data_IF_991516062109
#
_entry.id   IF_991516062109
#
_cell.length_a   1.000
_cell.length_b   1.000
_cell.length_c   1.000
_cell.angle_alpha   90.00
_cell.angle_beta   90.00
_cell.angle_gamma   90.00
#
_symmetry.space_group_name_H-M   'P 1'
#
loop_
_entity.id
_entity.type
_entity.pdbx_description
1 polymer ?
#
# COMPACT_ATOMS: atom_id res chain seq x y z
N UNK A 1 5.48 11.54 -13.93
CA UNK A 1 4.74 12.19 -12.92
C UNK A 1 4.35 10.30 -12.46
N UNK A 2 4.08 11.08 -10.88
CA UNK A 2 2.82 9.88 -10.09
C UNK A 2 1.97 10.68 -9.32
N UNK A 3 0.96 9.51 -9.04
CA UNK A 3 -0.40 9.83 -8.92
C UNK A 3 -0.45 9.77 -7.54
N UNK A 4 0.10 8.67 -6.54
CA UNK A 4 0.18 8.91 -4.93
C UNK A 4 1.56 7.80 -4.74
N UNK A 5 1.24 8.15 -3.13
CA UNK A 5 3.04 7.86 -2.19
C UNK A 5 2.54 7.48 -1.38
N UNK A 6 3.21 6.46 -0.59
CA UNK A 6 3.33 6.15 0.88
C UNK A 6 4.52 5.37 1.34
N UNK A 7 4.19 5.02 2.78
CA UNK A 7 5.76 4.15 3.24
C UNK A 7 4.71 3.22 4.29
N UNK A 8 5.48 2.44 4.57
CA UNK A 8 5.43 1.61 6.05
C UNK A 8 6.42 1.08 6.66
N UNK A 9 6.92 1.72 8.22
CA UNK A 9 7.97 1.63 8.74
C UNK A 9 7.49 1.15 10.52
N UNK A 10 8.49 -0.44 10.38
CA UNK A 10 8.19 -0.67 12.15
C UNK A 10 8.13 0.72 12.74
N UNK A 11 7.54 0.50 14.38
CA UNK A 11 7.62 1.42 15.40
C UNK A 11 8.85 1.25 16.29
N UNK A 12 9.32 -0.13 16.23
CA UNK A 12 10.40 -0.63 17.28
C UNK A 12 9.87 -1.43 18.37
N UNK A 13 8.10 -1.04 18.93
CA UNK A 13 7.48 -1.74 20.00
C UNK A 13 6.78 -2.55 19.46
N UNK A 14 6.96 -3.00 17.73
CA UNK A 14 6.18 -4.52 17.20
C UNK A 14 4.90 -4.53 16.66
N UNK A 15 4.99 -3.12 16.16
CA UNK A 15 3.79 -2.44 15.25
C UNK A 15 4.43 -1.91 14.12
N UNK A 16 3.64 -1.38 13.29
CA UNK A 16 4.10 -1.19 11.82
C UNK A 16 3.31 0.20 11.69
N UNK A 17 3.28 1.61 11.51
CA UNK A 17 3.10 2.78 11.38
C UNK A 17 3.00 2.46 9.47
N UNK A 18 1.64 3.08 9.26
CA UNK A 18 1.73 3.66 7.42
C UNK A 18 1.02 4.32 7.24
N UNK A 19 1.82 5.48 6.50
CA UNK A 19 1.09 6.36 6.10
C UNK A 19 0.88 6.20 4.36
N UNK A 20 0.26 6.83 3.88
CA UNK A 20 -0.26 7.38 2.39
C UNK A 20 -1.13 8.39 2.19
N UNK A 21 -0.77 8.93 0.76
CA UNK A 21 -1.27 9.66 0.24
C UNK A 21 -1.78 9.68 -1.52
N UNK A 22 -2.91 9.88 -1.80
CA UNK A 22 -3.25 10.65 -3.17
C UNK A 22 -2.79 11.28 -4.56
N UNK A 23 -1.54 11.60 -3.83
CA UNK A 23 -0.42 12.87 -4.30
C UNK A 23 0.79 12.26 -3.97
N UNK A 24 1.86 13.36 -4.73
CA UNK A 24 3.25 12.92 -5.07
C UNK A 24 4.45 13.21 -3.34
N UNK A 25 5.31 13.04 -3.29
CA UNK A 25 6.15 12.43 -2.55
C UNK A 25 6.58 13.46 -1.50
N UNK A 26 5.90 14.77 -2.01
CA UNK A 26 6.44 16.66 -1.22
C UNK A 26 4.99 16.03 0.00
N UNK A 27 3.92 15.38 -0.67
CA UNK A 27 2.64 15.92 0.27
C UNK A 27 3.02 14.46 1.55
N UNK A 28 3.53 12.88 1.14
CA UNK A 28 3.75 12.63 1.50
C UNK A 28 4.92 12.79 2.94
N UNK A 29 5.94 13.75 2.53
CA UNK A 29 6.90 14.40 3.38
C UNK A 29 5.90 14.87 4.34
N UNK A 30 4.86 15.59 3.94
CA UNK A 30 4.18 16.79 4.85
C UNK A 30 3.22 15.55 6.46
N UNK A 31 2.44 14.78 5.55
CA UNK A 31 1.88 14.05 5.91
C UNK A 31 2.92 12.68 6.95
N UNK A 32 4.20 12.76 6.79
CA UNK A 32 4.81 11.78 7.62
C UNK A 32 5.22 12.46 8.93
N UNK A 33 5.18 11.61 10.21
CA UNK A 33 6.26 11.95 11.57
C UNK A 33 7.03 10.80 11.71
N UNK A 34 7.71 11.14 11.65
CA UNK A 34 9.30 10.02 12.33
C UNK A 34 9.72 9.69 13.31
N UNK A 35 9.05 10.19 14.49
CA UNK A 35 9.43 10.28 15.83
C UNK A 35 9.06 9.09 16.28
N UNK A 36 8.22 8.00 15.64
CA UNK A 36 7.89 6.71 16.37
C UNK A 36 8.47 5.47 14.95
N UNK A 37 9.38 6.30 13.98
CA UNK A 37 10.26 5.48 13.23
C UNK A 37 11.34 4.37 14.05
N UNK A 38 10.98 3.02 13.69
CA UNK A 38 11.85 2.20 13.82
C UNK A 38 13.16 1.43 12.65
N UNK A 39 14.05 0.75 12.25
CA UNK A 39 14.76 0.60 11.08
C UNK A 39 14.48 0.22 10.30
N UNK A 40 13.35 -0.22 10.11
CA UNK A 40 13.03 -1.18 8.56
C UNK A 40 11.54 -0.58 8.36
N UNK A 41 11.56 0.09 6.97
CA UNK A 41 10.40 0.24 6.47
C UNK A 41 10.31 0.08 5.09
N UNK A 42 9.51 0.23 4.05
CA UNK A 42 9.42 -0.14 2.75
C UNK A 42 8.32 1.13 2.39
N UNK A 43 8.13 2.05 1.01
CA UNK A 43 8.35 3.04 0.49
C UNK A 43 7.77 2.94 -0.97
N UNK A 44 7.12 3.72 -1.67
CA UNK A 44 6.70 3.45 -3.31
C UNK A 44 6.27 4.46 -3.57
N UNK A 45 6.18 4.82 -4.57
CA UNK A 45 5.55 5.94 -5.37
C UNK A 45 5.03 5.02 -6.82
N UNK A 46 3.86 5.45 -6.73
CA UNK A 46 2.62 4.81 -7.82
C UNK A 46 2.01 5.44 -8.77
N UNK A 47 2.04 4.58 -10.12
CA UNK A 47 1.82 5.24 -10.94
C UNK A 47 0.53 4.71 -11.10
N UNK A 48 -0.75 5.28 -11.46
CA UNK A 48 -1.90 4.18 -11.23
C UNK A 48 -1.56 3.65 -12.87
N UNK A 49 -1.96 2.03 -12.74
CA UNK A 49 -2.28 1.38 -13.83
C UNK A 49 -3.95 0.64 -13.66
N UNK A 50 -4.05 -0.26 -12.58
CA UNK A 50 -5.65 -0.54 -12.21
C UNK A 50 -5.93 0.20 -11.25
N UNK A 51 -7.32 0.74 -11.22
CA UNK A 51 -7.84 2.20 -10.14
C UNK A 51 -7.23 3.31 -10.02
N UNK A 52 -8.04 4.03 -10.22
CA UNK A 52 -8.11 5.50 -9.39
C UNK A 52 -6.51 6.22 -8.86
N UNK A 53 -5.90 7.27 -8.79
CA UNK A 53 -4.71 7.40 -8.03
C UNK A 53 -5.83 8.25 -6.68
N UNK A 54 -5.98 7.08 -5.64
CA UNK A 54 -6.65 7.54 -4.32
C UNK A 54 -5.38 6.95 -3.09
N UNK A 55 -6.24 7.48 -1.97
CA UNK A 55 -5.08 7.37 -0.90
C UNK A 55 -5.22 5.49 -0.30
N UNK A 56 -6.70 4.81 -0.84
CA UNK A 56 -6.91 3.79 -0.62
C UNK A 56 -6.60 2.50 -1.43
N UNK A 57 -5.97 3.28 -2.75
CA UNK A 57 -5.09 2.10 -3.82
C UNK A 57 -3.55 3.00 -3.42
N UNK A 58 -3.07 3.89 -2.58
CA UNK A 58 -1.55 4.09 -2.81
C UNK A 58 -0.86 2.80 -2.15
N UNK A 59 0.18 2.73 -1.96
CA UNK A 59 1.21 1.44 -1.46
C UNK A 59 1.27 2.18 -0.48
N UNK A 60 1.88 1.31 0.98
CA UNK A 60 1.70 0.08 0.61
C UNK A 60 0.38 -0.54 1.16
N UNK A 61 -0.01 -1.79 0.25
CA UNK A 61 -1.35 -2.86 0.82
C UNK A 61 -0.68 -3.41 1.90
N UNK A 62 -1.69 -4.00 2.46
CA UNK A 62 -2.03 -4.86 4.01
C UNK A 62 -2.92 -5.80 4.16
N UNK A 63 -2.75 -6.56 4.71
CA UNK A 63 -3.01 -7.84 5.48
C UNK A 63 -2.47 -8.47 6.66
N UNK A 64 -3.63 -8.13 7.28
CA UNK A 64 -3.01 -8.36 8.90
C UNK A 64 -1.56 -7.45 8.73
N UNK A 65 -0.37 -8.37 9.49
CA UNK A 65 1.02 -7.53 9.88
C UNK A 65 1.83 -7.99 8.65
N UNK A 66 1.30 -8.21 7.29
CA UNK A 66 1.63 -8.07 5.81
C UNK A 66 1.61 -6.73 5.47
N UNK A 67 2.63 -6.30 4.76
CA UNK A 67 2.83 -5.10 4.30
C UNK A 67 3.78 -5.18 2.79
N UNK A 68 3.01 -4.94 1.88
CA UNK A 68 3.59 -5.31 0.73
C UNK A 68 3.36 -4.24 -0.35
N UNK A 69 4.43 -3.74 -1.34
CA UNK A 69 4.58 -2.43 -2.27
C UNK A 69 5.14 -3.65 -3.63
N UNK A 70 4.82 -3.36 -4.63
CA UNK A 70 4.75 -3.75 -6.12
C UNK A 70 5.03 -3.12 -7.15
N UNK A 71 5.77 -3.00 -7.78
CA UNK A 71 6.08 -2.86 -9.40
C UNK A 71 5.94 -3.87 -10.31
N UNK A 72 4.99 -3.33 -11.37
CA UNK A 72 4.34 -4.41 -12.25
C UNK A 72 2.60 -4.37 -12.34
N UNK A 73 2.46 -5.62 -12.62
CA UNK A 73 1.03 -5.93 -13.02
C UNK A 73 0.79 -7.45 -12.54
N UNK A 74 -0.27 -7.88 -11.76
CA UNK A 74 -0.24 -9.39 -11.47
C UNK A 74 -1.66 -9.45 -12.39
N UNK A 75 -0.93 -10.19 -13.49
CA UNK A 75 -2.20 -10.41 -14.82
C UNK A 75 -3.69 -11.20 -14.90
N UNK A 76 -3.18 -12.24 -13.36
CA UNK A 76 -4.69 -12.66 -12.87
C UNK A 76 -4.89 -12.47 -11.82
N UNK A 77 -5.38 -11.30 -11.45
CA UNK A 77 -5.42 -10.41 -10.59
C UNK A 77 -6.92 -11.00 -10.13
N UNK A 78 -8.01 -10.90 -11.46
CA UNK A 78 -9.38 -11.11 -11.40
C UNK A 78 -9.88 -12.41 -10.53
N UNK A 79 -8.87 -13.30 -11.23
CA UNK A 79 -9.25 -14.80 -10.51
C UNK A 79 -8.86 -14.75 -8.79
N UNK A 80 -7.85 -14.29 -8.63
CA UNK A 80 -7.15 -14.24 -7.42
C UNK A 80 -8.73 -13.50 -6.35
N UNK A 81 -8.91 -12.32 -6.83
CA UNK A 81 -9.93 -11.74 -6.52
C UNK A 81 -11.09 -12.15 -5.66
N UNK A 82 -11.37 -13.07 -6.87
CA UNK A 82 -12.85 -14.11 -6.89
C UNK A 82 -12.67 -14.87 -5.53
N UNK A 83 -11.41 -15.49 -6.00
CA UNK A 83 -10.82 -16.94 -4.73
C UNK A 83 -10.60 -16.23 -3.70
N UNK A 84 -10.10 -14.91 -2.93
CA UNK A 84 -9.97 -14.63 -1.96
C UNK A 84 -10.56 -14.63 -1.07
N UNK A 85 -12.09 -14.33 -0.95
CA UNK A 85 -12.77 -13.87 -0.21
C UNK A 85 -13.54 -15.17 0.36
N UNK A 86 -13.73 -16.08 -0.57
CA UNK A 86 -14.08 -17.50 -0.53
C UNK A 86 -13.13 -18.18 0.54
N UNK A 87 -12.03 -17.44 0.82
CA UNK A 87 -10.61 -17.61 2.04
C UNK A 87 -11.03 -16.75 3.38
N UNK A 88 -12.18 -16.02 3.41
CA UNK A 88 -12.02 -14.90 4.51
C UNK A 88 -11.48 -13.54 4.52
N UNK A 89 -10.94 -13.51 2.99
CA UNK A 89 -9.82 -12.20 3.22
C UNK A 89 -11.54 -10.88 2.38
N UNK A 90 -11.23 -9.91 3.16
CA UNK A 90 -11.69 -8.47 2.39
C UNK A 90 -11.32 -7.48 1.48
N UNK A 91 -11.43 -7.17 0.81
CA UNK A 91 -10.54 -6.26 0.04
C UNK A 91 -11.41 -4.56 -0.05
N UNK A 92 -10.37 -3.63 0.21
CA UNK A 92 -10.24 -2.16 0.32
C UNK A 92 -10.03 -1.51 -0.81
N UNK A 93 -9.10 -1.81 -1.82
CA UNK A 93 -8.80 -1.39 -2.75
C UNK A 93 -9.49 -1.72 -3.97
N UNK A 94 -8.63 -1.09 -5.27
CA UNK A 94 -9.50 -1.46 -6.61
C UNK A 94 -7.89 -2.06 -7.54
N UNK A 95 -6.79 -2.10 -6.28
CA UNK A 95 -5.68 -2.36 -7.28
C UNK A 95 -5.46 -3.96 -7.17
N UNK A 96 -4.07 -4.37 -8.43
CA UNK A 96 -4.32 -5.74 -8.79
C UNK A 96 -3.45 -6.17 -7.55
N UNK A 97 -2.51 -5.18 -7.13
CA UNK A 97 -1.20 -5.53 -6.24
C UNK A 97 -2.07 -6.18 -4.37
N UNK A 98 -3.62 -5.71 -3.90
CA UNK A 98 -3.69 -6.06 -2.96
C UNK A 98 -4.54 -7.61 -2.69
N UNK A 99 -4.57 -8.25 -3.97
CA UNK A 99 -4.26 -9.74 -4.14
C UNK A 99 -3.30 -10.66 -3.41
N UNK A 100 -1.97 -9.89 -3.26
CA UNK A 100 -1.20 -10.45 -3.08
C UNK A 100 -0.82 -10.73 -1.43
#
# INVERSE_FOLDING_TARGET
DYDSAGLSVTDGEGGIIRVRVAGKVNELKAAWNSREAGSCGIAHTRWATHGPATEANAHPHTAGRVHVVHNGIIENYRSLREATPKAGATFHSQTDTEVI
#
